data_IF_901044152250
#
_entry.id   IF_901044152250
#
_cell.length_a   1.000
_cell.length_b   1.000
_cell.length_c   1.000
_cell.angle_alpha   90.00
_cell.angle_beta   90.00
_cell.angle_gamma   90.00
#
_symmetry.space_group_name_H-M   'P 1'
#
loop_
_entity.id
_entity.type
_entity.pdbx_description
1 polymer ?
#
# COMPACT_ATOMS: atom_id res chain seq x y z
N UNK A 1 -28.25 57.15 62.75
CA UNK A 1 -27.17 56.53 62.37
C UNK A 1 -28.16 55.13 61.46
N UNK A 2 -28.21 55.50 60.03
CA UNK A 2 -29.40 54.82 59.31
C UNK A 2 -28.67 53.22 58.46
N UNK A 3 -28.79 52.45 58.66
CA UNK A 3 -28.69 51.13 57.75
C UNK A 3 -29.30 50.48 56.84
N UNK A 4 -29.03 50.09 55.61
CA UNK A 4 -29.40 48.85 54.73
C UNK A 4 -28.64 49.39 53.28
N UNK A 5 -29.02 48.77 52.52
CA UNK A 5 -28.78 47.13 52.31
C UNK A 5 -27.24 46.51 51.29
N UNK A 6 -27.72 45.41 51.18
CA UNK A 6 -27.54 44.60 49.61
C UNK A 6 -26.27 43.97 48.77
N UNK A 7 -26.17 43.30 48.63
CA UNK A 7 -25.56 42.31 47.70
C UNK A 7 -24.13 42.93 46.56
N UNK A 8 -23.27 42.04 47.14
CA UNK A 8 -22.03 41.88 45.15
C UNK A 8 -21.90 40.54 45.69
N UNK A 9 -22.31 39.57 44.86
CA UNK A 9 -22.26 38.94 44.11
C UNK A 9 -21.06 38.14 43.56
N UNK A 10 -21.51 36.63 43.61
CA UNK A 10 -20.95 35.76 42.53
C UNK A 10 -19.45 36.53 42.26
N UNK A 11 -18.18 35.99 42.67
CA UNK A 11 -16.81 35.58 41.82
C UNK A 11 -16.41 34.52 42.29
N UNK A 12 -16.48 33.53 41.78
CA UNK A 12 -16.06 32.26 41.77
C UNK A 12 -16.19 31.26 40.57
N UNK A 13 -15.82 31.81 39.82
CA UNK A 13 -15.85 31.52 37.91
C UNK A 13 -15.63 31.95 36.81
N UNK A 14 -14.32 31.96 36.95
CA UNK A 14 -13.50 32.42 35.75
C UNK A 14 -11.88 32.38 35.43
N UNK A 15 -11.10 31.53 36.72
CA UNK A 15 -9.62 31.65 36.82
C UNK A 15 -9.36 29.85 36.71
N UNK A 16 -10.03 29.06 36.17
CA UNK A 16 -9.17 27.22 35.73
C UNK A 16 -9.30 27.09 34.29
N UNK A 17 -8.99 27.62 33.24
CA UNK A 17 -8.91 27.19 31.71
C UNK A 17 -8.73 27.68 30.74
N UNK A 18 -7.10 27.80 31.39
CA UNK A 18 -6.54 28.56 30.06
C UNK A 18 -4.63 27.68 30.11
N UNK A 19 -4.66 26.55 30.02
CA UNK A 19 -3.87 25.52 29.73
C UNK A 19 -4.12 24.36 29.17
N UNK A 20 -4.69 23.64 28.16
CA UNK A 20 -4.05 22.77 27.17
C UNK A 20 -4.51 23.10 25.91
N UNK A 21 -4.45 23.41 25.40
CA UNK A 21 -4.32 23.33 23.92
C UNK A 21 -2.68 23.02 23.01
N UNK A 22 -1.86 21.85 24.02
CA UNK A 22 -0.89 21.46 23.34
C UNK A 22 -1.39 21.15 21.84
N UNK A 23 -1.22 21.75 20.41
CA UNK A 23 -1.64 21.04 19.53
C UNK A 23 -1.14 20.14 19.29
N UNK A 24 -1.39 18.85 19.11
CA UNK A 24 -0.95 17.76 18.83
C UNK A 24 -0.48 18.46 16.97
N UNK A 25 1.14 17.89 17.20
CA UNK A 25 1.66 18.21 16.17
C UNK A 25 1.72 16.90 15.63
N UNK A 26 0.84 17.73 14.21
CA UNK A 26 0.53 16.31 12.94
C UNK A 26 2.19 16.01 12.97
N UNK A 27 2.57 15.12 12.99
CA UNK A 27 3.52 14.06 12.71
C UNK A 27 3.41 14.16 11.09
N UNK A 28 3.86 15.59 10.20
CA UNK A 28 4.08 15.52 9.08
C UNK A 28 5.21 14.87 8.77
N UNK A 29 5.20 13.36 8.22
CA UNK A 29 5.87 12.89 7.62
C UNK A 29 6.99 13.73 7.00
N UNK A 30 8.47 13.87 7.43
CA UNK A 30 9.43 14.77 6.32
C UNK A 30 9.77 14.07 5.11
N UNK A 31 8.97 13.83 4.49
CA UNK A 31 9.13 12.75 2.73
C UNK A 31 10.00 13.56 2.28
N UNK A 32 11.27 12.92 1.96
CA UNK A 32 12.26 14.11 0.92
C UNK A 32 11.74 14.05 0.29
N UNK A 33 10.38 13.53 -0.54
CA UNK A 33 10.01 13.61 -2.04
C UNK A 33 8.35 13.26 -1.66
N UNK A 34 7.20 13.37 -2.83
CA UNK A 34 6.55 12.68 -2.68
C UNK A 34 6.40 11.11 -3.57
N UNK A 35 5.55 10.23 -3.12
CA UNK A 35 5.29 8.77 -3.47
C UNK A 35 5.34 8.74 -5.27
N UNK A 36 5.08 9.30 -5.49
CA UNK A 36 4.99 9.32 -7.37
C UNK A 36 6.50 8.57 -7.77
N UNK A 37 6.08 7.36 -8.10
CA UNK A 37 6.65 6.27 -8.78
C UNK A 37 6.78 4.95 -8.28
N UNK A 38 7.35 4.06 -8.94
CA UNK A 38 7.38 3.07 -8.77
C UNK A 38 8.80 2.51 -7.99
N UNK A 39 8.32 1.65 -6.51
CA UNK A 39 8.72 1.45 -5.41
C UNK A 39 9.28 -0.07 -5.14
N UNK A 40 10.36 -0.74 -5.05
CA UNK A 40 10.28 -1.88 -5.04
C UNK A 40 11.75 -3.00 -4.11
N UNK A 41 11.73 -3.64 -3.57
CA UNK A 41 11.89 -4.13 -2.73
C UNK A 41 13.09 -5.38 -3.07
N UNK A 42 14.30 -5.17 -2.30
CA UNK A 42 15.64 -6.52 -2.81
C UNK A 42 15.99 -6.28 -3.95
N UNK A 43 16.28 -7.20 -5.00
CA UNK A 43 16.71 -6.84 -6.12
C UNK A 43 16.06 -6.09 -7.20
N UNK A 44 15.40 -5.77 -6.87
CA UNK A 44 14.36 -4.78 -7.72
C UNK A 44 13.43 -5.74 -9.06
N UNK A 45 13.56 -7.06 -8.93
CA UNK A 45 13.28 -8.05 -9.91
C UNK A 45 11.55 -7.81 -9.81
N UNK A 46 11.25 -7.53 -8.53
CA UNK A 46 9.44 -7.14 -8.91
C UNK A 46 9.07 -6.26 -9.01
N UNK A 47 8.44 -5.90 -9.84
CA UNK A 47 8.01 -4.66 -10.55
C UNK A 47 6.47 -4.38 -10.80
N UNK A 48 5.89 -3.56 -10.95
CA UNK A 48 4.39 -3.28 -11.34
C UNK A 48 4.14 -3.01 -12.73
N UNK A 49 2.97 -2.91 -13.00
CA UNK A 49 2.99 -2.68 -14.44
C UNK A 49 2.66 -3.80 -15.78
N UNK A 50 2.50 -4.20 -16.97
CA UNK A 50 2.76 -4.90 -17.45
C UNK A 50 3.67 -5.74 -17.54
N UNK A 51 5.15 -5.32 -17.03
CA UNK A 51 6.21 -6.09 -16.74
C UNK A 51 5.75 -7.09 -15.88
N UNK A 52 5.02 -6.97 -15.16
CA UNK A 52 4.16 -8.23 -14.32
C UNK A 52 3.13 -8.90 -14.17
N UNK A 53 2.34 -7.90 -14.80
CA UNK A 53 1.11 -8.44 -14.52
C UNK A 53 0.22 -8.54 -15.90
N UNK A 54 -0.59 -9.32 -16.34
CA UNK A 54 -1.82 -9.38 -17.20
C UNK A 54 -2.73 -10.03 -16.81
N UNK A 55 -3.81 -9.52 -16.02
CA UNK A 55 -4.60 -10.22 -15.05
C UNK A 55 -6.21 -10.56 -16.09
N UNK A 56 -6.21 -9.89 -17.07
CA UNK A 56 -7.31 -10.25 -17.96
C UNK A 56 -6.72 -11.60 -18.86
N UNK A 57 -5.36 -12.25 -18.69
CA UNK A 57 -5.24 -13.42 -19.35
C UNK A 57 -5.27 -14.48 -18.35
N UNK A 58 -6.19 -15.23 -17.96
CA UNK A 58 -6.76 -16.39 -16.99
C UNK A 58 -5.66 -17.74 -17.44
N UNK A 59 -5.00 -17.56 -18.16
CA UNK A 59 -3.97 -18.93 -18.52
C UNK A 59 -2.87 -18.35 -18.08
N UNK A 60 -2.34 -17.52 -18.09
CA UNK A 60 -0.94 -16.73 -17.48
C UNK A 60 -1.20 -15.37 -17.28
N UNK A 61 -1.82 -15.25 -15.73
CA UNK A 61 -1.70 -13.56 -15.25
C UNK A 61 -0.33 -12.80 -15.05
N UNK A 62 0.42 -13.71 -14.47
CA UNK A 62 1.73 -13.06 -14.20
C UNK A 62 2.88 -13.37 -14.96
N UNK A 63 3.82 -12.51 -14.75
CA UNK A 63 5.43 -13.34 -15.67
C UNK A 63 6.33 -12.98 -14.01
N UNK A 64 6.67 -14.27 -14.49
CA UNK A 64 7.67 -14.67 -12.61
C UNK A 64 8.70 -13.85 -12.74
N UNK A 65 8.90 -13.19 -11.98
CA UNK A 65 10.24 -12.49 -11.84
C UNK A 65 11.66 -13.71 -11.16
N UNK A 66 12.52 -13.16 -11.68
CA UNK A 66 13.72 -14.00 -10.94
C UNK A 66 14.36 -14.20 -9.35
N UNK A 67 13.73 -13.02 -9.01
CA UNK A 67 13.70 -12.85 -7.36
C UNK A 67 12.32 -12.56 -6.88
N UNK A 68 12.39 -12.64 -5.69
CA UNK A 68 11.17 -12.81 -4.35
C UNK A 68 11.05 -11.26 -4.41
N UNK A 69 10.56 -10.72 -3.98
CA UNK A 69 10.21 -9.22 -3.17
C UNK A 69 8.63 -8.62 -3.68
N UNK A 70 8.94 -7.08 -3.26
CA UNK A 70 7.55 -6.66 -2.97
C UNK A 70 7.74 -5.44 -4.33
N UNK A 71 6.68 -4.78 -4.75
CA UNK A 71 6.68 -3.24 -5.43
C UNK A 71 5.41 -2.71 -5.55
N UNK A 72 5.46 -1.46 -5.15
CA UNK A 72 3.94 -0.40 -5.27
C UNK A 72 4.54 0.64 -5.93
N UNK A 73 3.58 0.93 -6.87
CA UNK A 73 3.14 2.30 -8.06
C UNK A 73 2.59 3.29 -6.61
N UNK A 74 2.68 4.61 -7.06
CA UNK A 74 1.73 5.52 -6.89
C UNK A 74 1.87 6.53 -7.90
N UNK A 75 0.66 6.79 -8.50
CA UNK A 75 0.35 8.71 -8.81
C UNK A 75 -0.27 9.52 -8.40
N UNK A 76 -0.09 11.00 -8.66
CA UNK A 76 -0.07 11.55 -7.96
C UNK A 76 -1.57 12.04 -8.16
N UNK A 77 -2.49 11.51 -8.57
CA UNK A 77 -3.89 11.53 -8.93
C UNK A 77 -4.57 10.51 -8.32
N UNK A 78 -3.89 9.91 -7.14
CA UNK A 78 -4.17 8.88 -5.73
C UNK A 78 -4.33 7.25 -6.13
N UNK A 79 -3.87 7.18 -7.30
CA UNK A 79 -3.89 5.15 -7.78
C UNK A 79 -2.63 5.01 -7.12
N UNK A 80 -3.03 3.30 -6.72
CA UNK A 80 -1.72 2.50 -6.35
C UNK A 80 -1.65 1.38 -6.89
N UNK A 81 -0.88 0.62 -7.57
CA UNK A 81 -0.91 -0.43 -7.88
C UNK A 81 0.29 -1.56 -6.71
N UNK A 82 0.08 -2.84 -6.32
CA UNK A 82 0.80 -3.44 -5.59
C UNK A 82 0.80 -4.91 -6.07
N UNK A 83 2.10 -5.75 -6.46
CA UNK A 83 3.16 -6.90 -6.71
C UNK A 83 3.77 -7.62 -5.75
N UNK A 84 3.42 -8.38 -5.22
CA UNK A 84 4.21 -9.26 -4.50
C UNK A 84 4.53 -10.65 -5.22
N UNK A 85 5.79 -11.13 -5.35
CA UNK A 85 6.12 -12.35 -5.34
C UNK A 85 7.13 -13.19 -4.35
N UNK A 86 6.73 -14.80 -3.43
CA UNK A 86 7.38 -14.94 -2.33
C UNK A 86 7.05 -16.19 -2.48
N UNK A 87 8.25 -16.79 -1.51
CA UNK A 87 8.23 -18.48 -1.68
C UNK A 87 7.85 -19.04 -0.22
N UNK A 88 7.03 -20.01 0.12
CA UNK A 88 7.58 -20.58 1.37
C UNK A 88 8.35 -22.49 0.96
N UNK A 89 9.22 -22.35 1.67
CA UNK A 89 10.07 -23.61 1.60
C UNK A 89 9.73 -24.49 2.15
N UNK A 90 9.92 -25.53 2.04
CA UNK A 90 9.80 -26.88 2.55
C UNK A 90 10.51 -27.20 2.92
N UNK A 91 11.07 -27.70 4.56
CA UNK A 91 12.54 -27.92 4.67
C UNK A 91 12.09 -29.90 4.50
N UNK A 92 11.23 -30.08 4.42
CA UNK A 92 11.33 -32.07 4.42
C UNK A 92 11.61 -32.42 3.07
N UNK A 93 11.10 -31.60 1.98
CA UNK A 93 11.03 -31.84 0.43
C UNK A 93 10.83 -30.32 -0.16
N UNK A 94 12.81 -29.97 0.06
CA UNK A 94 13.05 -28.97 -1.00
C UNK A 94 12.88 -28.60 -2.19
N UNK A 95 12.76 -29.71 -3.27
CA UNK A 95 12.18 -29.88 -4.26
C UNK A 95 10.55 -29.27 -4.68
N UNK A 96 10.11 -28.86 -3.23
CA UNK A 96 8.22 -28.82 -3.23
C UNK A 96 8.46 -27.26 -2.79
N UNK A 97 8.79 -26.19 -3.59
CA UNK A 97 8.22 -24.91 -2.46
C UNK A 97 7.06 -24.69 -3.13
N UNK A 98 6.16 -23.75 -1.78
CA UNK A 98 5.30 -22.82 -2.57
C UNK A 98 5.28 -21.46 -2.49
N UNK A 99 4.96 -21.11 -3.88
CA UNK A 99 5.48 -19.97 -4.63
C UNK A 99 3.55 -19.19 -4.33
N UNK A 100 3.89 -18.29 -3.79
CA UNK A 100 2.10 -16.95 -4.18
C UNK A 100 3.21 -15.93 -4.82
N UNK A 101 2.03 -15.29 -5.87
CA UNK A 101 2.31 -14.41 -6.69
C UNK A 101 1.38 -13.77 -6.48
N UNK A 102 0.67 -12.42 -6.43
CA UNK A 102 -0.37 -11.60 -6.55
C UNK A 102 0.28 -10.36 -6.93
N UNK A 103 -1.29 -9.90 -7.71
CA UNK A 103 -1.08 -8.40 -8.11
C UNK A 103 -2.50 -7.39 -7.30
N UNK A 104 -3.03 -6.22 -7.66
CA UNK A 104 -3.88 -5.39 -7.75
C UNK A 104 -3.54 -3.90 -7.41
N UNK A 105 -4.69 -3.17 -7.72
CA UNK A 105 -4.68 -2.05 -7.90
C UNK A 105 -5.70 -1.05 -7.84
N UNK A 106 -5.59 -0.58 -6.95
CA UNK A 106 -6.66 0.94 -6.67
C UNK A 106 -6.69 1.97 -6.12
N UNK A 107 -7.23 3.07 -5.36
CA UNK A 107 -6.85 4.15 -4.76
C UNK A 107 -6.11 4.20 -3.79
N UNK A 108 -5.51 4.70 -2.97
CA UNK A 108 -4.87 5.59 -2.02
C UNK A 108 -5.22 6.71 -1.46
N UNK A 109 -4.79 6.88 0.22
CA UNK A 109 -5.65 7.65 0.63
C UNK A 109 -4.56 8.14 2.13
N UNK A 110 -3.64 9.37 2.03
CA UNK A 110 -3.22 10.17 2.68
C UNK A 110 -4.02 10.31 3.60
N UNK A 111 -3.56 10.34 5.09
CA UNK A 111 -4.60 10.18 6.46
C UNK A 111 -3.85 11.82 7.20
N UNK A 112 -4.59 12.25 7.96
CA UNK A 112 -4.22 13.75 8.80
C UNK A 112 -3.01 12.85 9.88
N UNK A 113 -3.21 11.49 10.46
CA UNK A 113 -2.67 10.85 11.58
C UNK A 113 -1.02 10.17 10.83
N UNK A 114 -0.91 10.72 9.28
CA UNK A 114 0.29 10.35 8.94
C UNK A 114 0.43 8.77 8.43
N UNK A 115 -0.88 8.20 8.51
CA UNK A 115 -0.93 6.58 7.55
C UNK A 115 -1.74 6.89 6.01
N UNK A 116 -1.55 5.92 6.03
CA UNK A 116 -1.39 5.71 4.13
C UNK A 116 -2.69 4.25 4.16
N UNK A 117 -3.60 4.48 3.54
CA UNK A 117 -4.71 3.32 2.90
C UNK A 117 -4.59 2.99 1.72
N UNK A 118 -4.67 1.98 1.15
CA UNK A 118 -4.56 1.39 0.27
C UNK A 118 -5.97 0.69 0.12
N UNK A 119 -6.92 0.71 -1.23
CA UNK A 119 -7.66 0.04 -1.28
C UNK A 119 -8.29 -0.12 -3.04
N UNK A 120 -8.29 -1.61 -2.92
CA UNK A 120 -8.70 -1.77 -4.36
C UNK A 120 -10.27 -2.03 -4.54
N UNK A 121 -11.22 -1.22 -3.73
CA UNK A 121 -12.83 -1.41 -4.10
C UNK A 121 -13.10 -0.92 -5.32
N UNK A 122 -12.39 0.40 -6.01
CA UNK A 122 -13.05 0.58 -6.92
C UNK A 122 -12.78 -0.37 -8.17
N UNK A 123 -11.94 -1.49 -8.11
CA UNK A 123 -11.27 -2.41 -9.28
C UNK A 123 -11.36 -3.55 -8.98
N UNK A 124 -12.43 -4.21 -7.20
CA UNK A 124 -12.43 -5.30 -6.62
C UNK A 124 -12.12 -6.44 -7.86
N UNK A 125 -12.77 -6.70 -9.14
CA UNK A 125 -12.62 -8.19 -10.34
C UNK A 125 -10.92 -8.04 -10.93
N UNK A 126 -10.87 -6.79 -10.65
CA UNK A 126 -9.24 -6.91 -11.56
C UNK A 126 -8.15 -7.81 -11.35
N UNK A 127 -7.81 -7.70 -9.27
CA UNK A 127 -6.76 -8.58 -9.24
C UNK A 127 -6.72 -9.76 -8.96
N UNK A 128 -5.74 -10.38 -9.06
CA UNK A 128 -5.13 -11.62 -8.81
C UNK A 128 -4.59 -12.27 -7.83
N UNK A 129 -4.75 -13.39 -7.20
CA UNK A 129 -3.89 -14.55 -6.71
C UNK A 129 -3.14 -15.73 -7.33
N UNK A 130 -2.01 -16.25 -7.89
CA UNK A 130 -1.48 -17.20 -8.17
C UNK A 130 -1.01 -17.95 -6.70
N UNK A 131 -1.18 -19.74 -6.89
CA UNK A 131 -0.22 -19.90 -5.38
C UNK A 131 -0.18 -21.05 -6.14
N UNK A 132 1.22 -21.45 -6.70
CA UNK A 132 1.90 -22.76 -7.34
C UNK A 132 2.84 -23.83 -6.03
N UNK A 133 2.26 -25.00 -6.52
CA UNK A 133 2.96 -25.76 -5.68
C UNK A 133 3.20 -27.24 -6.27
N UNK A 134 4.18 -27.85 -6.76
CA UNK A 134 4.84 -28.33 -7.64
C UNK A 134 4.82 -30.34 -7.16
N UNK A 135 4.24 -30.38 -6.12
CA UNK A 135 4.09 -31.06 -5.68
C UNK A 135 2.86 -31.97 -4.62
N UNK A 136 2.23 -31.02 -5.04
CA UNK A 136 0.42 -31.32 -4.53
C UNK A 136 -0.37 -31.75 -6.60
N UNK A 137 -1.51 -32.12 -6.28
CA UNK A 137 -1.93 -33.12 -7.33
C UNK A 137 -2.60 -31.28 -8.20
N UNK A 138 -3.00 -30.59 -7.44
CA UNK A 138 -3.16 -29.18 -8.36
C UNK A 138 -2.12 -28.38 -8.23
N UNK A 139 -1.30 -28.06 -9.01
CA UNK A 139 0.19 -27.61 -8.76
C UNK A 139 0.12 -26.03 -8.96
N UNK A 140 -1.09 -25.23 -9.81
CA UNK A 140 -1.68 -24.10 -10.09
C UNK A 140 -3.02 -23.69 -9.35
N UNK A 141 -3.09 -22.70 -8.46
CA UNK A 141 -4.65 -22.04 -8.45
C UNK A 141 -4.76 -20.75 -8.61
N UNK A 142 -5.51 -20.23 -9.60
CA UNK A 142 -5.48 -18.95 -9.76
C UNK A 142 -6.91 -18.15 -8.93
N UNK A 143 -7.18 -17.41 -8.43
CA UNK A 143 -8.00 -17.00 -7.71
C UNK A 143 -8.10 -14.79 -7.86
N UNK A 144 -9.00 -14.50 -7.51
CA UNK A 144 -8.91 -13.19 -7.29
C UNK A 144 -8.99 -12.86 -6.21
N UNK A 145 -8.12 -11.45 -6.19
CA UNK A 145 -7.64 -10.80 -5.22
C UNK A 145 -7.86 -8.98 -4.84
N UNK A 146 -8.34 -8.83 -3.68
CA UNK A 146 -8.88 -7.51 -3.55
C UNK A 146 -8.54 -6.88 -2.38
N UNK A 147 -7.46 -7.44 -1.33
CA UNK A 147 -7.48 -6.95 -0.29
C UNK A 147 -6.71 -5.80 0.24
N UNK A 148 -7.70 -5.20 1.38
CA UNK A 148 -7.22 -3.56 1.84
C UNK A 148 -6.07 -3.51 2.43
N UNK A 149 -5.18 -2.93 2.39
CA UNK A 149 -3.79 -2.59 2.75
C UNK A 149 -3.53 -1.04 3.36
N UNK A 150 -2.57 -0.88 4.83
CA UNK A 150 -2.50 0.15 5.43
C UNK A 150 -1.12 -0.01 5.50
N UNK A 151 -0.15 1.03 5.63
CA UNK A 151 1.23 1.95 6.46
C UNK A 151 0.62 2.82 7.61
N UNK A 152 0.63 1.84 9.25
CA UNK A 152 0.71 2.73 10.14
C UNK A 152 1.50 3.95 10.34
N UNK A 153 2.37 3.18 10.03
CA UNK A 153 3.49 4.81 9.72
C UNK A 153 4.26 4.34 8.51
N UNK A 154 4.92 5.60 7.78
CA UNK A 154 5.54 5.21 6.77
C UNK A 154 6.48 6.71 6.45
N UNK A 155 7.78 6.58 6.15
CA UNK A 155 8.89 7.83 5.83
C UNK A 155 9.31 7.23 4.59
N UNK A 156 9.63 8.54 3.58
CA UNK A 156 10.91 8.55 2.48
C UNK A 156 11.69 8.97 3.07
N UNK A 157 13.03 8.95 2.94
CA UNK A 157 14.16 9.20 3.43
C UNK A 157 15.28 8.69 2.30
N UNK A 158 16.72 9.65 1.89
CA UNK A 158 17.51 8.74 0.89
C UNK A 158 18.37 7.94 2.03
N UNK A 159 18.49 6.37 1.42
CA UNK A 159 19.47 5.77 1.92
C UNK A 159 20.87 6.10 1.79
N UNK A 160 21.60 6.18 2.45
CA UNK A 160 22.95 6.75 2.42
C UNK A 160 23.55 5.92 2.03
N UNK A 161 23.41 4.32 1.99
CA UNK A 161 24.69 3.38 1.67
C UNK A 161 24.38 3.12 -0.09
N UNK A 162 22.84 3.40 -0.69
CA UNK A 162 22.29 2.78 -2.22
C UNK A 162 22.42 4.52 -2.63
N UNK A 163 22.41 5.36 -2.22
CA UNK A 163 22.48 6.71 -2.19
C UNK A 163 21.06 6.94 -2.95
N UNK A 164 20.11 6.63 -2.62
CA UNK A 164 18.61 6.32 -3.40
C UNK A 164 17.42 6.68 -2.43
N UNK A 165 16.27 7.17 -3.15
CA UNK A 165 15.37 7.68 -2.32
C UNK A 165 14.56 6.04 -2.07
N UNK A 166 14.30 6.09 -0.32
CA UNK A 166 13.64 4.74 0.14
C UNK A 166 12.54 5.14 1.09
N UNK A 167 11.49 4.00 0.53
CA UNK A 167 10.36 4.17 1.94
C UNK A 167 10.89 3.14 3.19
N UNK A 168 10.55 3.36 3.61
CA UNK A 168 10.40 2.63 5.12
C UNK A 168 9.19 2.52 6.03
N UNK A 169 8.19 1.50 5.72
CA UNK A 169 7.18 1.08 6.40
C UNK A 169 6.59 0.18 6.95
N UNK A 170 5.66 0.49 8.01
CA UNK A 170 5.20 -0.59 8.98
C UNK A 170 3.42 -0.76 8.85
N UNK A 171 2.91 -2.04 8.92
CA UNK A 171 1.79 -2.53 9.02
C UNK A 171 1.27 -3.41 10.28
N UNK A 172 0.31 -3.48 10.24
CA UNK A 172 -0.44 -4.21 11.19
C UNK A 172 0.63 -5.83 10.95
N UNK A 173 1.34 -6.31 10.59
CA UNK A 173 1.93 -7.61 10.16
C UNK A 173 3.50 -6.92 10.84
N UNK A 174 3.59 -6.13 10.72
CA UNK A 174 5.03 -5.45 11.43
C UNK A 174 5.85 -4.42 9.86
N UNK A 175 7.19 -4.63 9.88
CA UNK A 175 8.27 -4.36 9.48
C UNK A 175 7.95 -4.56 7.91
N UNK A 176 7.12 -3.84 6.85
CA UNK A 176 7.32 -3.92 5.23
C UNK A 176 9.02 -3.95 5.31
N UNK A 177 9.48 -4.87 4.03
CA UNK A 177 10.47 -4.89 3.52
C UNK A 177 10.55 -3.24 2.92
N UNK A 178 12.25 -2.83 3.06
CA UNK A 178 12.54 -1.29 2.59
C UNK A 178 12.15 -1.63 1.00
N UNK A 179 11.54 -0.20 0.51
CA UNK A 179 11.61 0.05 -0.98
C UNK A 179 12.47 1.25 -1.50
N UNK A 180 12.98 0.86 -2.36
CA UNK A 180 13.48 1.51 -2.91
C UNK A 180 13.15 2.38 -4.57
N UNK A 181 12.91 3.80 -4.80
CA UNK A 181 12.38 4.39 -6.28
C UNK A 181 13.53 4.04 -7.19
N UNK A 182 12.70 3.39 -8.16
CA UNK A 182 12.95 2.68 -9.45
C UNK A 182 12.92 3.31 -10.72
N UNK A 183 11.10 3.33 -10.65
CA UNK A 183 10.77 4.43 -12.02
C UNK A 183 10.46 5.80 -11.79
N UNK A 184 10.72 6.41 -12.54
CA UNK A 184 9.34 7.84 -12.49
C UNK A 184 9.42 7.89 -13.98
N UNK A 185 8.30 8.41 -14.61
CA UNK A 185 6.87 7.91 -13.84
C UNK A 185 6.57 6.79 -13.54
N UNK A 186 5.77 6.57 -12.53
CA UNK A 186 5.13 4.92 -12.12
C UNK A 186 5.39 3.54 -13.72
N UNK A 187 5.26 2.75 -13.27
CA UNK A 187 4.76 1.64 -14.32
C UNK A 187 3.64 1.12 -13.84
N UNK A 188 2.75 1.37 -14.27
CA UNK A 188 1.55 0.89 -13.97
C UNK A 188 0.63 0.29 -15.03
N UNK A 189 -0.20 -0.91 -14.93
CA UNK A 189 -1.48 -1.05 -15.58
C UNK A 189 -2.62 0.06 -15.36
N UNK A 190 -3.52 0.63 -16.43
CA UNK A 190 -4.63 1.70 -16.83
C UNK A 190 -5.28 1.24 -15.39
N UNK A 191 -5.25 3.17 -14.72
CA UNK A 191 -6.14 2.98 -13.32
C UNK A 191 -7.66 3.27 -13.53
N UNK A 192 -7.96 2.19 -13.98
CA UNK A 192 -9.57 2.13 -14.59
C UNK A 192 -9.27 0.80 -14.38
N UNK A 193 -11.15 0.09 -14.03
CA UNK A 193 -11.56 -1.47 -14.31
C UNK A 193 -10.78 -2.15 -15.33
N UNK A 194 -10.13 -3.19 -15.61
CA UNK A 194 -9.41 -3.99 -17.07
C UNK A 194 -10.87 -4.78 -17.31
N UNK A 195 -11.26 -5.55 -16.01
CA UNK A 195 -12.68 -6.03 -16.21
C UNK A 195 -13.52 -5.82 -17.04
N UNK A 196 -13.86 -4.19 -16.29
CA UNK A 196 -15.00 -3.64 -17.24
C UNK A 196 -14.75 -3.43 -18.50
N UNK A 197 -13.58 -2.98 -19.22
CA UNK A 197 -12.50 -2.93 -20.64
C UNK A 197 -12.81 -4.01 -21.24
N UNK A 198 -12.05 -5.18 -20.60
CA UNK A 198 -12.20 -6.80 -21.26
C UNK A 198 -13.38 -7.08 -21.32
N UNK A 199 -14.63 -6.85 -20.87
CA UNK A 199 -15.79 -7.29 -20.59
C UNK A 199 -16.64 -6.60 -22.31
N UNK A 200 -16.28 -5.30 -21.93
CA UNK A 200 -16.99 -4.50 -23.26
C UNK A 200 -16.32 -4.61 -24.44
N UNK A 201 -15.16 -4.62 -24.42
CA UNK A 201 -14.43 -5.66 -26.15
C UNK A 201 -14.59 -7.05 -26.41
N UNK A 202 -15.00 -7.97 -25.27
CA UNK A 202 -15.60 -9.00 -25.93
C UNK A 202 -17.40 -9.05 -26.23
N UNK A 203 -17.77 -8.23 -25.91
CA UNK A 203 -19.56 -7.83 -26.21
C UNK A 203 -19.43 -7.36 -27.85
N UNK A 204 -18.65 -6.94 -28.30
CA UNK A 204 -18.75 -5.88 -29.42
C UNK A 204 -18.11 -6.62 -30.56
N UNK A 205 -17.51 -8.33 -30.16
CA UNK A 205 -17.27 -8.85 -31.06
C UNK A 205 -18.09 -10.22 -31.51
#
# INVERSE_FOLDING_TARGET
MLRLPTLLASALSLALALAFAIGSASAQNNNVTSLYGTWTSGTGAVVTGPGFADPMNNDRPFIYPANTGIAYSFTDDGYFETAQYRFQGNASHPGCPTAVIFWQHGTYQLHANGSLTMSPAPFADDGRLQTQNPCTPTTSVLTYYNEWEMWDQWEINIDTNHQAYSIRAQNYNGKVPRLFLTTRPPSMLPTTSLTAIFTNSSAGA
#
